data_IF_270928930379
#
_entry.id   IF_270928930379
#
_cell.length_a   1.000
_cell.length_b   1.000
_cell.length_c   1.000
_cell.angle_alpha   90.00
_cell.angle_beta   90.00
_cell.angle_gamma   90.00
#
_symmetry.space_group_name_H-M   'P 1'
#
loop_
_entity.id
_entity.type
_entity.pdbx_description
1 polymer ?
#
# COMPACT_ATOMS: atom_id res chain seq x y z
N UNK A 1 32.23 26.31 4.48
CA UNK A 1 32.13 25.85 5.99
C UNK A 1 32.60 27.22 7.50
N UNK A 2 31.86 27.10 8.07
CA UNK A 2 31.98 28.36 8.82
C UNK A 2 30.91 29.35 9.23
N UNK A 3 29.83 28.69 8.46
CA UNK A 3 27.79 29.49 8.56
C UNK A 3 27.48 28.70 9.85
N UNK A 4 27.30 30.18 11.02
CA UNK A 4 27.03 29.37 12.21
C UNK A 4 25.17 28.75 12.10
N UNK A 5 24.77 29.21 11.24
CA UNK A 5 23.06 28.80 10.71
C UNK A 5 23.07 27.49 10.28
N UNK A 6 24.88 26.71 9.77
CA UNK A 6 25.06 25.47 9.57
C UNK A 6 25.00 24.10 10.20
N UNK A 7 23.52 23.62 9.96
CA UNK A 7 23.01 22.14 10.67
C UNK A 7 22.20 21.98 12.25
N UNK A 8 21.79 23.89 11.64
CA UNK A 8 20.67 24.52 12.64
C UNK A 8 19.52 23.31 12.58
N UNK A 9 18.50 23.07 13.50
CA UNK A 9 17.34 22.41 13.07
C UNK A 9 16.00 23.18 12.50
N UNK A 10 16.55 24.98 13.14
CA UNK A 10 15.46 25.71 12.30
C UNK A 10 15.74 27.02 12.07
N UNK A 11 15.29 27.94 11.05
CA UNK A 11 16.01 29.16 10.61
C UNK A 11 14.75 29.50 10.62
N UNK A 12 14.89 31.36 10.34
CA UNK A 12 14.07 31.60 9.58
C UNK A 12 14.49 32.36 8.41
N UNK A 13 13.96 32.03 7.70
CA UNK A 13 14.94 32.86 5.81
C UNK A 13 13.72 34.09 5.82
N UNK A 14 14.67 35.13 5.69
CA UNK A 14 14.17 36.38 5.90
C UNK A 14 14.28 37.46 4.25
N UNK A 15 15.45 36.87 3.85
CA UNK A 15 15.40 36.98 2.18
C UNK A 15 16.22 35.80 1.39
N UNK A 16 16.15 35.81 0.41
CA UNK A 16 15.69 34.55 -0.60
C UNK A 16 15.63 35.32 -2.20
N UNK A 17 16.38 34.65 -2.92
CA UNK A 17 16.94 34.62 -4.48
C UNK A 17 15.73 34.60 -5.12
N UNK A 18 14.71 33.81 -4.69
CA UNK A 18 13.49 33.60 -5.46
C UNK A 18 13.77 32.15 -6.51
N UNK A 19 15.02 31.78 -6.41
CA UNK A 19 15.15 30.41 -7.15
C UNK A 19 14.05 29.33 -6.76
N UNK A 20 12.95 28.73 -7.88
CA UNK A 20 12.08 28.05 -7.64
C UNK A 20 12.73 26.59 -7.31
N UNK A 21 14.32 26.47 -7.19
CA UNK A 21 15.07 24.83 -7.56
C UNK A 21 16.05 24.97 -5.79
N UNK A 22 16.82 25.91 -6.03
CA UNK A 22 17.99 25.97 -5.14
C UNK A 22 17.70 27.60 -5.20
N UNK A 23 16.89 27.84 -4.30
CA UNK A 23 16.68 29.19 -3.09
C UNK A 23 18.51 29.40 -2.52
N UNK A 24 19.28 31.08 -2.69
CA UNK A 24 20.20 31.37 -1.93
C UNK A 24 19.56 32.17 -0.73
N UNK A 25 19.68 31.66 0.81
CA UNK A 25 19.28 32.25 1.69
C UNK A 25 20.43 33.26 1.66
N UNK A 26 19.81 34.62 1.77
CA UNK A 26 20.98 35.77 1.74
C UNK A 26 20.48 36.09 3.38
N UNK A 27 19.97 36.45 4.00
CA UNK A 27 19.52 36.56 5.19
C UNK A 27 18.35 35.46 6.22
N UNK A 28 19.05 35.14 6.97
CA UNK A 28 18.57 34.21 8.16
C UNK A 28 18.36 34.75 9.73
N UNK A 29 17.59 34.00 9.99
CA UNK A 29 17.69 34.06 11.98
C UNK A 29 17.58 32.68 12.44
N UNK A 30 18.45 32.76 13.51
CA UNK A 30 18.36 31.70 14.27
C UNK A 30 16.62 31.47 14.71
N UNK A 31 15.88 30.28 14.77
CA UNK A 31 14.48 30.22 15.77
C UNK A 31 14.81 28.57 16.71
N UNK A 32 14.57 28.50 17.68
CA UNK A 32 14.28 27.45 18.38
C UNK A 32 12.93 26.99 18.41
N UNK A 33 12.85 25.22 19.00
CA UNK A 33 11.18 24.62 18.95
C UNK A 33 10.59 25.80 19.71
N UNK A 34 10.73 26.46 21.22
CA UNK A 34 10.42 26.83 21.61
C UNK A 34 9.78 28.16 21.68
N UNK A 35 10.15 28.94 20.49
CA UNK A 35 9.85 30.46 19.91
C UNK A 35 8.67 30.33 18.39
N UNK A 36 9.12 29.03 18.15
CA UNK A 36 7.51 28.68 17.31
C UNK A 36 6.26 27.96 17.87
N UNK A 37 6.68 27.28 18.62
CA UNK A 37 5.18 26.94 20.01
C UNK A 37 4.63 28.03 20.13
N UNK A 38 5.70 28.89 20.68
CA UNK A 38 4.85 30.63 21.15
C UNK A 38 4.39 31.23 20.22
N UNK A 39 4.92 31.33 19.09
CA UNK A 39 4.37 32.31 18.55
C UNK A 39 3.59 31.66 17.31
N UNK A 40 3.49 30.40 17.25
CA UNK A 40 2.43 29.39 16.07
C UNK A 40 1.44 28.79 16.61
N UNK A 41 1.35 29.09 18.41
CA UNK A 41 0.44 28.14 19.09
C UNK A 41 -0.65 27.51 18.70
N UNK A 42 -1.34 28.57 18.18
CA UNK A 42 -3.00 28.34 18.09
C UNK A 42 -2.61 28.10 15.86
N UNK A 43 -1.75 28.03 15.50
CA UNK A 43 -1.19 27.03 13.88
C UNK A 43 -0.82 25.52 13.94
N UNK A 44 -0.35 25.02 15.05
CA UNK A 44 0.54 23.73 15.52
C UNK A 44 -0.87 22.80 15.41
N UNK A 45 -0.54 22.25 15.07
CA UNK A 45 -1.70 20.53 14.58
C UNK A 45 -1.00 19.45 15.17
N UNK A 46 -1.63 19.11 15.60
CA UNK A 46 -1.20 16.96 15.93
C UNK A 46 -1.89 16.60 15.03
N UNK A 47 -1.26 15.98 14.25
CA UNK A 47 -1.39 14.41 13.56
C UNK A 47 -1.31 12.81 13.58
N UNK A 48 -1.77 12.28 12.97
CA UNK A 48 -1.47 10.70 13.26
C UNK A 48 -1.11 10.80 11.49
N UNK A 49 -0.44 10.48 11.21
CA UNK A 49 0.19 9.63 10.72
C UNK A 49 0.65 8.53 9.67
N UNK A 50 -0.09 7.52 9.04
CA UNK A 50 -0.39 6.07 8.85
C UNK A 50 0.44 6.03 7.19
N UNK A 51 1.79 5.58 6.83
CA UNK A 51 1.58 5.59 5.61
C UNK A 51 2.68 4.67 5.25
N UNK A 52 2.80 3.88 3.95
CA UNK A 52 3.99 3.18 3.59
C UNK A 52 5.50 3.75 3.47
N UNK A 53 6.01 3.26 4.39
CA UNK A 53 7.93 4.31 3.83
C UNK A 53 8.61 3.30 2.91
N UNK A 54 8.30 3.66 2.14
CA UNK A 54 9.17 3.16 1.08
C UNK A 54 10.59 3.17 0.97
N UNK A 55 11.62 4.00 1.79
CA UNK A 55 12.83 3.89 2.37
C UNK A 55 12.90 2.70 3.73
N UNK A 56 11.99 2.34 4.52
CA UNK A 56 11.92 1.26 5.02
C UNK A 56 11.31 -0.06 5.00
N UNK A 57 10.83 -0.05 3.90
CA UNK A 57 9.81 -1.43 2.82
C UNK A 57 8.52 -1.49 4.43
N UNK A 58 7.81 -1.14 4.81
CA UNK A 58 6.93 -1.16 5.88
C UNK A 58 5.91 -0.10 5.84
N UNK A 59 5.06 -0.08 6.61
CA UNK A 59 3.99 0.35 7.39
C UNK A 59 4.55 1.24 8.69
N UNK A 60 4.49 2.77 8.85
CA UNK A 60 4.93 3.39 9.63
C UNK A 60 3.83 4.40 10.02
N UNK A 61 3.53 4.09 11.67
CA UNK A 61 2.72 5.04 12.04
C UNK A 61 3.13 5.82 13.14
N UNK A 62 3.20 6.70 12.97
CA UNK A 62 3.67 8.57 14.18
C UNK A 62 2.72 9.34 14.02
N UNK A 63 3.15 9.81 15.18
CA UNK A 63 2.03 10.94 16.34
C UNK A 63 3.08 12.48 15.69
N UNK A 64 2.91 13.05 14.74
CA UNK A 64 3.37 14.45 14.30
C UNK A 64 3.10 15.69 15.31
N UNK A 65 4.06 16.77 15.61
CA UNK A 65 2.94 18.21 15.51
C UNK A 65 3.50 19.16 14.72
N UNK A 66 3.00 19.59 13.78
CA UNK A 66 3.37 20.25 12.57
C UNK A 66 2.54 21.59 12.70
N UNK A 67 3.67 22.50 12.11
CA UNK A 67 3.48 23.94 11.36
C UNK A 67 3.30 23.84 10.02
N UNK A 68 2.02 23.64 9.64
CA UNK A 68 1.93 23.78 7.97
C UNK A 68 2.29 21.98 7.41
N UNK A 69 3.81 22.57 6.76
CA UNK A 69 4.55 21.50 6.29
C UNK A 69 5.80 21.32 7.14
N UNK A 70 6.03 21.85 8.04
CA UNK A 70 7.06 21.58 8.83
C UNK A 70 6.73 20.89 10.21
N UNK A 71 7.63 19.42 9.89
CA UNK A 71 7.38 18.63 11.30
C UNK A 71 8.27 19.32 12.38
N UNK A 72 7.38 19.89 13.71
CA UNK A 72 8.03 20.19 14.83
C UNK A 72 8.27 18.98 15.82
N UNK A 73 7.38 17.81 15.54
CA UNK A 73 8.03 17.19 16.58
C UNK A 73 7.46 15.92 16.20
N UNK A 74 8.10 14.31 16.40
CA UNK A 74 7.52 12.99 16.06
C UNK A 74 8.21 12.13 17.11
N UNK A 75 7.00 11.27 16.89
CA UNK A 75 7.03 10.19 17.54
C UNK A 75 5.97 9.10 17.50
N UNK A 76 6.70 7.81 17.61
CA UNK A 76 5.41 6.37 17.32
C UNK A 76 4.13 6.48 17.44
N UNK A 77 2.98 6.27 16.89
CA UNK A 77 1.95 5.78 17.75
C UNK A 77 1.63 4.59 18.03
N UNK A 78 1.11 4.48 19.11
CA UNK A 78 0.82 3.26 20.14
C UNK A 78 0.11 2.10 19.57
N UNK A 79 -1.20 2.92 19.18
CA UNK A 79 -2.75 2.53 18.53
C UNK A 79 -2.91 3.16 17.50
N UNK A 80 -2.44 2.90 16.15
CA UNK A 80 -2.74 3.20 14.97
C UNK A 80 -4.36 2.62 14.51
N UNK A 81 -5.23 3.46 13.65
CA UNK A 81 -6.06 2.58 13.46
C UNK A 81 -5.84 1.55 12.66
N UNK A 82 -6.72 0.31 13.04
CA UNK A 82 -6.42 -0.75 11.66
C UNK A 82 -6.55 -0.52 10.73
N UNK A 83 -7.48 0.04 9.96
CA UNK A 83 -7.89 0.55 8.76
C UNK A 83 -7.18 1.60 8.02
N UNK A 84 -6.67 2.50 8.83
CA UNK A 84 -5.21 3.75 8.48
C UNK A 84 -4.27 2.49 8.07
N UNK A 85 -3.70 1.15 9.06
CA UNK A 85 -2.92 0.85 8.87
C UNK A 85 -2.93 -0.71 7.48
N UNK A 86 -4.50 -0.66 7.52
CA UNK A 86 -4.28 -1.34 6.21
C UNK A 86 -4.45 -0.49 4.50
N UNK A 87 -4.63 0.68 4.80
CA UNK A 87 -4.50 1.47 3.59
C UNK A 87 -3.05 1.87 3.15
N UNK A 88 -2.26 2.12 4.42
CA UNK A 88 -1.02 2.38 4.47
C UNK A 88 -0.31 1.01 3.30
N UNK A 89 -0.30 -0.29 3.99
CA UNK A 89 -0.05 -1.52 3.33
C UNK A 89 -0.87 -1.80 1.90
N UNK A 90 -2.18 -1.27 1.85
CA UNK A 90 -2.31 -1.46 0.28
C UNK A 90 -1.67 0.14 -0.58
N UNK A 91 -1.20 0.86 -0.16
CA UNK A 91 -0.07 2.05 -0.94
C UNK A 91 1.41 0.84 -1.17
N UNK A 92 1.78 0.22 -0.59
CA UNK A 92 2.66 -0.75 -0.47
C UNK A 92 2.91 -1.78 -1.80
N UNK A 93 1.37 -2.12 -1.57
CA UNK A 93 1.02 -3.28 -3.01
C UNK A 93 1.16 -2.12 -4.28
N UNK A 94 0.35 -0.94 -4.05
CA UNK A 94 0.48 0.04 -5.78
C UNK A 94 2.28 0.02 -5.77
N UNK A 95 2.97 0.09 -4.69
CA UNK A 95 4.92 0.73 -5.15
C UNK A 95 5.28 -1.32 -5.80
N UNK A 96 5.18 -2.42 -5.13
CA UNK A 96 5.45 -3.15 -5.21
C UNK A 96 4.85 -4.48 -6.01
N UNK A 97 3.43 -4.37 -6.48
CA UNK A 97 2.98 -5.29 -7.06
C UNK A 97 1.65 -5.95 -6.20
N UNK A 98 1.27 -7.15 -6.75
CA UNK A 98 0.75 -8.36 -6.38
C UNK A 98 1.27 -9.18 -6.62
N UNK A 99 1.73 -10.33 -5.38
CA UNK A 99 2.29 -11.45 -5.53
C UNK A 99 1.52 -12.58 -5.82
N UNK A 100 1.49 -13.38 -6.52
CA UNK A 100 0.65 -14.10 -7.18
C UNK A 100 1.35 -16.02 -6.99
N UNK A 101 0.53 -16.51 -5.48
CA UNK A 101 0.95 -17.62 -5.60
C UNK A 101 0.57 -18.82 -6.52
N UNK A 102 0.98 -19.92 -6.51
CA UNK A 102 0.43 -21.10 -7.96
C UNK A 102 -1.14 -21.30 -7.86
N UNK A 103 -1.61 -20.96 -6.97
CA UNK A 103 -2.97 -21.52 -6.85
C UNK A 103 -3.52 -20.12 -6.95
N UNK A 104 -3.50 -19.01 -6.58
CA UNK A 104 -4.23 -17.80 -6.69
C UNK A 104 -3.89 -17.37 -8.31
N UNK A 105 -2.92 -17.41 -8.87
CA UNK A 105 -2.78 -17.25 -9.96
C UNK A 105 -3.67 -18.43 -11.25
N UNK A 106 -3.68 -19.85 -10.77
CA UNK A 106 -4.61 -20.35 -11.32
C UNK A 106 -5.93 -20.08 -10.99
N UNK A 107 -6.14 -19.72 -10.19
CA UNK A 107 -7.50 -19.27 -10.11
C UNK A 107 -7.73 -17.96 -10.55
N UNK A 108 -7.34 -16.96 -10.26
CA UNK A 108 -7.48 -15.85 -11.24
C UNK A 108 -7.20 -16.03 -12.86
N UNK A 109 -6.34 -17.02 -13.21
CA UNK A 109 -6.51 -17.23 -15.10
C UNK A 109 -8.14 -17.81 -15.22
N UNK A 110 -8.61 -18.85 -14.24
CA UNK A 110 -9.64 -18.86 -14.17
C UNK A 110 -11.04 -18.06 -14.61
N UNK A 111 -10.92 -16.79 -13.80
CA UNK A 111 -11.43 -16.26 -13.31
C UNK A 111 -11.73 -15.34 -14.92
N UNK A 112 -10.82 -15.28 -15.51
CA UNK A 112 -10.20 -14.42 -16.68
C UNK A 112 -11.59 -14.85 -17.62
N UNK A 113 -11.27 -15.84 -17.58
CA UNK A 113 -12.02 -16.60 -18.81
C UNK A 113 -13.61 -16.23 -18.60
N UNK A 114 -13.69 -15.63 -18.08
CA UNK A 114 -15.62 -15.24 -17.57
C UNK A 114 -15.72 -13.73 -17.24
N UNK A 115 -15.68 -13.11 -18.35
CA UNK A 115 -15.87 -11.64 -18.31
C UNK A 115 -17.06 -10.88 -17.67
N UNK A 116 -17.87 -11.53 -17.09
CA UNK A 116 -19.00 -11.19 -16.16
C UNK A 116 -18.52 -11.03 -14.21
N UNK A 117 -17.50 -11.75 -14.43
CA UNK A 117 -16.52 -11.98 -12.78
C UNK A 117 -15.66 -10.88 -12.68
N UNK A 118 -15.63 -9.58 -13.71
CA UNK A 118 -14.81 -8.43 -13.96
C UNK A 118 -13.46 -8.50 -14.11
N UNK A 119 -12.73 -7.88 -14.55
CA UNK A 119 -11.39 -7.90 -15.18
C UNK A 119 -10.39 -8.05 -13.27
N UNK A 120 -9.27 -9.43 -13.95
CA UNK A 120 -8.00 -9.47 -13.14
C UNK A 120 -7.33 -9.33 -13.39
N UNK A 121 -6.64 -8.16 -14.20
CA UNK A 121 -5.34 -8.05 -14.14
C UNK A 121 -5.00 -6.91 -13.08
N UNK A 122 -3.44 -6.46 -12.89
CA UNK A 122 -3.65 -6.27 -11.82
C UNK A 122 -3.82 -5.04 -11.53
N UNK A 123 -3.60 -3.78 -12.72
CA UNK A 123 -3.90 -2.59 -12.12
C UNK A 123 -5.31 -2.53 -12.14
N UNK A 124 -6.34 -3.23 -12.92
CA UNK A 124 -7.49 -3.39 -12.49
C UNK A 124 -7.58 -3.80 -11.36
N UNK A 125 -7.35 -4.73 -10.35
CA UNK A 125 -7.56 -5.41 -9.57
C UNK A 125 -6.84 -4.10 -8.05
N UNK A 126 -5.44 -3.46 -8.44
CA UNK A 126 -5.32 -2.48 -7.40
C UNK A 126 -5.98 -1.23 -7.92
N UNK A 127 -7.24 -1.12 -8.39
CA UNK A 127 -7.26 -0.01 -9.16
C UNK A 127 -9.06 -0.03 -7.73
N UNK A 128 -9.61 -0.92 -7.25
CA UNK A 128 -10.04 -1.31 -6.16
C UNK A 128 -9.69 -1.65 -4.80
N UNK A 129 -9.64 -1.23 -3.85
CA UNK A 129 -8.96 -1.41 -2.64
C UNK A 129 -9.91 -2.33 -1.88
N UNK A 130 -11.40 -2.56 -2.04
CA UNK A 130 -12.10 -2.60 -1.08
C UNK A 130 -11.67 -4.35 -1.06
N UNK A 131 -11.87 -5.01 -2.03
CA UNK A 131 -11.36 -6.49 -1.87
C UNK A 131 -10.48 -7.03 -1.18
N UNK A 132 -9.20 -5.82 -0.95
CA UNK A 132 -7.71 -6.13 -0.40
C UNK A 132 -8.26 -5.54 0.96
N UNK A 133 -9.01 -4.33 1.26
CA UNK A 133 -8.63 -4.20 2.60
C UNK A 133 -8.42 -4.63 4.03
N UNK A 134 -9.56 -5.59 3.64
CA UNK A 134 -9.96 -6.43 4.93
C UNK A 134 -8.37 -7.44 5.07
N UNK A 135 -7.74 -7.96 4.43
CA UNK A 135 -6.89 -9.15 4.42
C UNK A 135 -5.64 -8.26 4.56
N UNK A 136 -5.45 -6.97 4.68
CA UNK A 136 -4.01 -6.15 4.34
C UNK A 136 -3.80 -5.66 6.50
N UNK A 137 -5.43 -5.82 7.33
CA UNK A 137 -4.82 -5.47 8.34
C UNK A 137 -3.67 -5.55 9.29
N UNK A 138 -3.18 -7.01 8.76
CA UNK A 138 -2.35 -7.46 9.59
C UNK A 138 -1.08 -7.20 8.77
N UNK A 139 -0.75 -7.04 7.79
CA UNK A 139 0.13 -6.46 6.95
C UNK A 139 0.94 -5.44 7.43
N UNK A 140 2.36 -5.20 7.84
CA UNK A 140 3.19 -4.25 8.25
C UNK A 140 4.21 -4.28 7.27
N UNK A 141 4.82 -5.21 6.44
CA UNK A 141 6.02 -5.32 6.22
C UNK A 141 6.00 -5.57 4.86
N UNK A 142 7.16 -5.59 3.43
CA UNK A 142 7.48 -6.18 2.76
C UNK A 142 6.93 -7.39 2.26
N UNK A 143 7.64 -7.98 3.45
CA UNK A 143 7.20 -9.53 3.50
C UNK A 143 5.96 -9.95 3.73
N UNK A 144 4.89 -9.39 4.10
CA UNK A 144 3.67 -9.80 4.31
C UNK A 144 3.03 -9.19 3.34
N UNK A 145 3.33 -8.25 2.31
CA UNK A 145 2.83 -8.25 1.32
C UNK A 145 3.16 -9.05 0.73
N UNK A 146 4.40 -10.11 0.17
CA UNK A 146 4.97 -10.70 -0.85
C UNK A 146 4.32 -12.00 -0.36
N UNK A 147 4.12 -12.25 0.98
CA UNK A 147 3.42 -13.71 1.78
C UNK A 147 1.64 -13.19 1.45
N UNK A 148 1.16 -12.56 1.19
CA UNK A 148 -0.43 -12.65 1.23
C UNK A 148 -0.98 -13.79 0.19
N UNK A 149 -1.68 -14.61 0.64
CA UNK A 149 -2.20 -15.08 -0.34
C UNK A 149 -3.89 -14.97 -0.65
N UNK A 150 -3.53 -14.68 -2.16
CA UNK A 150 -4.74 -13.40 -2.75
C UNK A 150 -5.69 -14.49 -3.49
N UNK A 151 -6.00 -15.68 -2.94
CA UNK A 151 -6.76 -16.87 -3.26
C UNK A 151 -8.11 -16.63 -2.54
N UNK A 152 -8.35 -16.63 -1.47
CA UNK A 152 -8.95 -16.09 -0.42
C UNK A 152 -10.13 -14.87 -0.56
N UNK A 153 -9.12 -13.67 -0.98
CA UNK A 153 -9.59 -12.58 -1.46
C UNK A 153 -10.26 -12.67 -3.22
N UNK A 154 -9.77 -13.14 -3.67
CA UNK A 154 -10.21 -13.01 -4.98
C UNK A 154 -11.27 -13.76 -4.84
N UNK A 155 -11.62 -15.09 -4.05
CA UNK A 155 -13.06 -15.94 -4.08
C UNK A 155 -14.24 -14.98 -3.49
N UNK A 156 -13.99 -14.03 -1.90
CA UNK A 156 -14.11 -12.68 -1.80
C UNK A 156 -14.95 -12.03 -2.30
N UNK A 157 -14.33 -11.44 -3.01
CA UNK A 157 -14.47 -10.59 -4.63
C UNK A 157 -15.73 -11.20 -5.62
N UNK A 158 -15.45 -12.40 -6.29
CA UNK A 158 -16.49 -13.51 -6.77
C UNK A 158 -17.88 -13.05 -6.43
N UNK A 159 -17.96 -13.29 -4.90
CA UNK A 159 -19.40 -13.95 -4.17
C UNK A 159 -19.07 -15.58 -4.36
N UNK A 160 -20.29 -15.94 -3.77
CA UNK A 160 -20.43 -17.37 -3.72
C UNK A 160 -21.37 -17.74 -5.27
N UNK A 161 -22.17 -16.95 -5.29
CA UNK A 161 -22.74 -17.34 -7.42
C UNK A 161 -21.67 -17.11 -8.22
N UNK A 162 -20.37 -15.99 -8.21
CA UNK A 162 -19.90 -16.19 -8.81
C UNK A 162 -18.51 -17.82 -8.80
N UNK A 163 -18.63 -17.35 -7.40
CA UNK A 163 -17.83 -18.94 -7.83
C UNK A 163 -18.22 -20.02 -8.07
N UNK A 164 -19.55 -20.25 -8.24
CA UNK A 164 -20.49 -21.61 -8.56
C UNK A 164 -20.89 -21.20 -9.62
N UNK A 165 -20.44 -20.10 -10.45
CA UNK A 165 -20.92 -20.11 -11.56
C UNK A 165 -19.07 -20.44 -12.54
N UNK A 166 -18.17 -20.16 -11.66
CA UNK A 166 -16.59 -20.49 -12.15
C UNK A 166 -16.53 -21.89 -12.61
N UNK A 167 -16.88 -22.34 -11.13
CA UNK A 167 -16.40 -24.20 -11.49
C UNK A 167 -17.58 -25.18 -12.12
N UNK A 168 -18.73 -24.49 -12.88
CA UNK A 168 -19.35 -24.86 -13.72
C UNK A 168 -18.79 -24.37 -15.16
N UNK A 169 -18.13 -23.32 -15.21
CA UNK A 169 -17.89 -22.73 -16.82
C UNK A 169 -16.26 -23.42 -16.62
N UNK A 170 -15.61 -23.12 -15.83
CA UNK A 170 -14.33 -23.19 -15.71
C UNK A 170 -13.49 -24.20 -14.74
N UNK A 171 -13.38 -25.39 -14.23
CA UNK A 171 -13.56 -25.98 -13.07
C UNK A 171 -11.92 -26.15 -12.85
N UNK A 172 -11.78 -26.46 -11.45
CA UNK A 172 -10.14 -26.48 -11.07
C UNK A 172 -9.45 -27.87 -11.44
N UNK A 173 -10.62 -28.43 -12.10
CA UNK A 173 -9.53 -30.06 -12.07
C UNK A 173 -10.97 -30.86 -13.03
N UNK A 174 -10.28 -31.87 -13.79
CA UNK A 174 -10.96 -33.18 -14.47
C UNK A 174 -11.02 -33.91 -13.60
N UNK A 175 -11.81 -35.29 -13.86
CA UNK A 175 -12.04 -35.82 -13.22
C UNK A 175 -12.29 -37.29 -14.20
N UNK A 176 -11.02 -37.82 -14.12
CA UNK A 176 -11.08 -39.60 -14.74
C UNK A 176 -11.91 -40.26 -14.31
N UNK A 177 -11.79 -40.81 -15.51
CA UNK A 177 -12.86 -42.32 -15.38
C UNK A 177 -12.79 -43.24 -14.01
N UNK A 178 -11.56 -42.89 -13.43
CA UNK A 178 -10.79 -43.87 -12.28
C UNK A 178 -11.09 -43.11 -11.07
N UNK A 179 -11.71 -41.90 -11.02
CA UNK A 179 -11.81 -40.69 -9.91
C UNK A 179 -10.74 -40.22 -9.32
N UNK A 180 -9.68 -39.70 -10.15
CA UNK A 180 -8.35 -38.96 -10.25
C UNK A 180 -8.82 -37.81 -10.76
N UNK A 181 -8.93 -36.93 -9.86
CA UNK A 181 -8.49 -35.64 -9.65
C UNK A 181 -7.30 -34.80 -10.64
N UNK A 182 -7.39 -34.56 -11.92
CA UNK A 182 -6.02 -34.17 -12.63
C UNK A 182 -6.13 -32.15 -12.78
N UNK A 183 -5.65 -31.46 -11.89
CA UNK A 183 -5.48 -29.75 -12.59
C UNK A 183 -5.57 -29.67 -14.02
N UNK A 184 -6.50 -28.70 -13.97
CA UNK A 184 -6.88 -28.02 -15.67
C UNK A 184 -5.80 -27.01 -15.36
N UNK A 185 -5.10 -26.68 -16.37
CA UNK A 185 -4.03 -25.57 -16.26
C UNK A 185 -4.88 -24.75 -17.38
N UNK A 186 -4.99 -24.01 -17.46
CA UNK A 186 -5.76 -22.29 -18.06
C UNK A 186 -4.61 -21.25 -18.09
N UNK A 187 -3.61 -21.00 -18.53
CA UNK A 187 -2.06 -20.26 -18.26
C UNK A 187 -1.96 -20.06 -20.34
N UNK A 188 -2.94 -20.87 -20.75
CA UNK A 188 -2.41 -20.77 -22.36
C UNK A 188 -3.87 -20.82 -23.22
N UNK A 189 -4.12 -20.56 -24.18
CA UNK A 189 -4.92 -20.61 -25.14
C UNK A 189 -6.28 -21.27 -25.06
N UNK A 190 -5.46 -23.06 -25.03
CA UNK A 190 -6.37 -23.73 -24.71
C UNK A 190 -6.42 -24.73 -23.32
N UNK A 191 -7.92 -24.88 -21.99
CA UNK A 191 -7.11 -25.23 -21.38
C UNK A 191 -6.59 -26.84 -21.48
N UNK A 192 -5.70 -27.55 -20.83
CA UNK A 192 -4.88 -28.63 -20.79
C UNK A 192 -4.88 -29.16 -19.46
N UNK A 193 -4.68 -30.68 -19.62
CA UNK A 193 -4.39 -32.04 -18.41
C UNK A 193 -2.99 -32.50 -18.78
N UNK A 194 -1.90 -32.60 -17.58
CA UNK A 194 -1.01 -33.16 -17.84
C UNK A 194 -1.67 -35.10 -16.96
N UNK A 195 -1.65 -35.97 -17.61
CA UNK A 195 -1.85 -37.35 -17.17
C UNK A 195 -1.08 -37.77 -16.84
#
# INVERSE_FOLDING_TARGET
EGDPLAGQRFIVATDLDGDAREALIRMAALIDDSEIRQLYAGRIETIEAVEWSRREGRVVARRQDRLAALVLAERALDDPDPQALARAAYEGLHIHGLSWTPGAARLRARIALIPDLGPVDDASLLADADWLLPWLRKARTLSDLRSLDLTEALKARIGWDGQSRLDRAAPAHFVTPLGRKVPIDYDHETPSIEL
#
